data_IF_004429361515
#
_entry.id   IF_004429361515
#
_cell.length_a   1.000
_cell.length_b   1.000
_cell.length_c   1.000
_cell.angle_alpha   90.00
_cell.angle_beta   90.00
_cell.angle_gamma   90.00
#
_symmetry.space_group_name_H-M   'P 1'
#
loop_
_entity.id
_entity.type
_entity.pdbx_description
1 polymer ?
#
# COMPACT_ATOMS: atom_id res chain seq x y z
N UNK A 1 -5.20 -8.68 -5.76
CA UNK A 1 -4.06 -8.80 -6.93
C UNK A 1 -4.53 -10.30 -7.86
N UNK A 2 -4.57 -11.63 -6.85
CA UNK A 2 -4.57 -12.69 -7.76
C UNK A 2 -6.10 -12.95 -8.66
N UNK A 3 -7.24 -12.51 -8.44
CA UNK A 3 -8.48 -12.35 -8.80
C UNK A 3 -8.41 -12.06 -10.26
N UNK A 4 -7.64 -10.39 -10.20
CA UNK A 4 -7.54 -9.96 -11.17
C UNK A 4 -6.22 -10.68 -12.24
N UNK A 5 -5.66 -10.76 -11.76
CA UNK A 5 -4.54 -11.93 -12.71
C UNK A 5 -5.19 -13.28 -13.47
N UNK A 6 -6.20 -13.91 -12.56
CA UNK A 6 -7.13 -15.29 -12.81
C UNK A 6 -7.64 -14.73 -14.05
N UNK A 7 -8.81 -13.49 -14.06
CA UNK A 7 -9.57 -12.84 -14.83
C UNK A 7 -8.37 -12.38 -16.41
N UNK A 8 -7.27 -11.67 -16.41
CA UNK A 8 -6.48 -11.98 -17.05
C UNK A 8 -5.96 -13.12 -17.93
N UNK A 9 -5.71 -14.09 -17.32
CA UNK A 9 -5.38 -15.40 -18.00
C UNK A 9 -6.91 -16.04 -18.67
N UNK A 10 -7.45 -16.37 -18.17
CA UNK A 10 -8.62 -16.96 -18.68
C UNK A 10 -9.16 -16.25 -20.13
N UNK A 11 -9.54 -14.86 -19.72
CA UNK A 11 -9.37 -13.88 -20.87
C UNK A 11 -8.55 -13.99 -22.21
N UNK A 12 -7.28 -14.40 -21.82
CA UNK A 12 -5.89 -14.77 -22.71
C UNK A 12 -6.48 -15.92 -23.44
N UNK A 13 -6.48 -16.91 -22.61
CA UNK A 13 -6.91 -18.46 -23.29
C UNK A 13 -8.23 -18.38 -24.11
N UNK A 14 -9.42 -17.87 -23.76
CA UNK A 14 -10.22 -17.71 -24.20
C UNK A 14 -10.65 -16.90 -25.76
N UNK A 15 -9.28 -15.41 -25.87
CA UNK A 15 -9.25 -15.13 -27.09
C UNK A 15 -8.23 -15.90 -28.07
N UNK A 16 -7.14 -16.54 -26.96
CA UNK A 16 -6.46 -17.78 -28.06
C UNK A 16 -6.99 -18.61 -28.52
N UNK A 17 -7.95 -19.23 -28.05
CA UNK A 17 -8.95 -19.88 -28.51
C UNK A 17 -9.59 -19.66 -30.07
N UNK A 18 -10.29 -18.41 -29.24
CA UNK A 18 -11.37 -17.94 -30.73
C UNK A 18 -10.43 -17.57 -31.85
N UNK A 19 -9.38 -17.40 -31.82
CA UNK A 19 -8.42 -17.08 -33.30
C UNK A 19 -7.71 -18.37 -33.52
N UNK A 20 -7.31 -19.23 -32.87
CA UNK A 20 -6.53 -20.58 -33.02
C UNK A 20 -7.20 -21.79 -33.83
N UNK A 21 -8.36 -21.51 -33.37
CA UNK A 21 -9.32 -22.87 -33.77
C UNK A 21 -10.13 -22.73 -35.13
N UNK A 22 -9.73 -21.23 -35.63
CA UNK A 22 -10.86 -20.72 -37.03
C UNK A 22 -11.83 -21.99 -37.30
N UNK A 23 -12.58 -21.31 -36.55
CA UNK A 23 -13.94 -21.89 -36.24
C UNK A 23 -14.79 -21.53 -37.74
N UNK A 24 -15.26 -22.72 -38.35
CA UNK A 24 -16.26 -22.80 -39.15
C UNK A 24 -17.39 -22.11 -39.34
N UNK A 25 -17.91 -21.76 -38.27
CA UNK A 25 -19.42 -20.90 -38.04
C UNK A 25 -18.67 -19.62 -37.09
N UNK A 26 -18.91 -18.65 -37.69
CA UNK A 26 -18.94 -16.92 -37.67
C UNK A 26 -19.49 -16.52 -36.55
N UNK A 27 -20.77 -17.03 -36.32
CA UNK A 27 -21.20 -16.44 -34.93
C UNK A 27 -20.45 -17.05 -33.61
N UNK A 28 -20.35 -18.30 -33.93
CA UNK A 28 -19.67 -19.20 -32.69
C UNK A 28 -18.19 -18.30 -32.12
N UNK A 29 -17.58 -17.88 -33.12
CA UNK A 29 -16.14 -17.39 -33.35
C UNK A 29 -16.09 -15.87 -32.27
N UNK A 30 -17.68 -15.50 -33.10
CA UNK A 30 -17.90 -13.87 -32.24
C UNK A 30 -18.73 -13.77 -30.91
N UNK A 31 -18.99 -15.05 -30.79
CA UNK A 31 -20.13 -15.40 -29.45
C UNK A 31 -18.70 -15.12 -28.29
N UNK A 32 -17.61 -16.00 -29.06
CA UNK A 32 -16.28 -16.59 -28.24
C UNK A 32 -15.32 -14.62 -27.96
N UNK A 33 -15.44 -14.37 -28.86
CA UNK A 33 -14.85 -13.00 -28.43
C UNK A 33 -15.43 -12.05 -27.87
N UNK A 34 -16.96 -11.68 -27.81
CA UNK A 34 -17.94 -11.07 -26.60
C UNK A 34 -17.49 -11.57 -25.00
N UNK A 35 -17.29 -13.15 -24.97
CA UNK A 35 -17.42 -14.14 -23.77
C UNK A 35 -15.97 -12.86 -23.16
N UNK A 36 -14.76 -13.64 -24.19
CA UNK A 36 -13.29 -12.93 -23.63
C UNK A 36 -13.40 -11.19 -23.22
N UNK A 37 -13.92 -10.80 -23.94
CA UNK A 37 -14.28 -9.31 -23.73
C UNK A 37 -14.77 -8.63 -22.30
N UNK A 38 -16.39 -9.63 -22.41
CA UNK A 38 -16.76 -9.52 -20.76
C UNK A 38 -15.68 -10.01 -19.77
N UNK A 39 -15.34 -10.84 -19.93
CA UNK A 39 -14.43 -11.49 -18.97
C UNK A 39 -13.01 -10.42 -18.44
N UNK A 40 -12.82 -10.01 -19.38
CA UNK A 40 -11.19 -9.26 -19.57
C UNK A 40 -12.27 -7.46 -18.91
N UNK A 41 -13.34 -7.05 -19.64
CA UNK A 41 -13.39 -5.55 -20.08
C UNK A 41 -14.43 -5.35 -19.52
N UNK A 42 -14.88 -6.14 -18.80
CA UNK A 42 -16.65 -5.71 -17.99
C UNK A 42 -16.56 -5.09 -16.91
N UNK A 43 -15.68 -5.44 -16.10
CA UNK A 43 -15.48 -4.11 -15.05
C UNK A 43 -14.83 -2.66 -15.17
N UNK A 44 -13.97 -2.98 -16.65
CA UNK A 44 -13.66 -1.46 -16.78
C UNK A 44 -14.68 -0.69 -17.54
N UNK A 45 -15.52 -1.27 -18.40
CA UNK A 45 -16.94 -1.09 -19.06
C UNK A 45 -18.25 -0.68 -17.62
N UNK A 46 -17.93 -1.20 -16.41
CA UNK A 46 -18.90 -0.43 -15.66
C UNK A 46 -17.73 0.43 -14.93
N UNK A 47 -17.06 0.24 -14.25
CA UNK A 47 -16.40 1.48 -14.00
C UNK A 47 -16.54 2.88 -14.40
N UNK A 48 -16.37 2.66 -16.14
CA UNK A 48 -16.67 3.83 -17.05
C UNK A 48 -18.16 4.67 -16.75
N UNK A 49 -19.15 3.82 -16.74
CA UNK A 49 -20.44 3.83 -16.38
C UNK A 49 -20.18 4.51 -15.36
N UNK A 50 -19.77 4.09 -14.16
CA UNK A 50 -20.52 4.15 -12.71
C UNK A 50 -19.71 6.21 -12.72
N UNK A 51 -18.33 6.15 -13.01
CA UNK A 51 -17.73 7.30 -13.10
C UNK A 51 -18.19 8.50 -13.88
N UNK A 52 -19.17 8.30 -15.18
CA UNK A 52 -19.80 9.16 -15.62
C UNK A 52 -20.92 9.28 -14.76
N UNK A 53 -22.16 8.95 -14.07
CA UNK A 53 -22.92 9.07 -12.97
C UNK A 53 -21.98 10.35 -12.13
N UNK A 54 -20.90 10.05 -11.66
CA UNK A 54 -20.20 10.98 -10.64
C UNK A 54 -19.23 11.96 -11.42
N UNK A 55 -19.70 12.60 -12.74
CA UNK A 55 -19.41 13.52 -13.59
C UNK A 55 -17.84 13.76 -13.39
N UNK A 56 -17.09 12.08 -14.11
CA UNK A 56 -16.20 12.42 -14.55
C UNK A 56 -16.22 11.00 -15.85
N UNK A 57 -16.23 12.01 -17.05
CA UNK A 57 -16.85 11.51 -18.12
C UNK A 57 -16.01 11.31 -18.86
N UNK A 58 -14.25 11.81 -18.84
CA UNK A 58 -13.21 12.10 -19.62
C UNK A 58 -12.20 10.88 -18.69
N UNK A 59 -12.16 9.61 -18.18
CA UNK A 59 -11.36 9.10 -17.46
C UNK A 59 -10.93 7.92 -18.55
N UNK A 60 -9.97 7.39 -17.70
CA UNK A 60 -8.89 6.55 -18.64
C UNK A 60 -9.81 4.96 -19.31
N UNK A 61 -11.10 5.11 -17.90
CA UNK A 61 -11.83 3.32 -18.12
C UNK A 61 -12.90 3.73 -19.21
N UNK A 62 -13.49 5.18 -19.20
CA UNK A 62 -14.51 5.49 -20.51
C UNK A 62 -13.83 5.36 -22.01
N UNK A 63 -12.78 5.98 -21.75
CA UNK A 63 -11.59 6.18 -23.52
C UNK A 63 -11.57 4.88 -23.79
N UNK A 64 -11.25 3.88 -22.78
CA UNK A 64 -10.91 2.37 -23.52
C UNK A 64 -11.87 1.70 -23.99
N UNK A 65 -13.20 1.77 -22.71
CA UNK A 65 -14.44 1.48 -23.28
C UNK A 65 -15.31 1.93 -24.38
N UNK A 66 -14.98 2.70 -24.71
CA UNK A 66 -15.00 3.27 -26.19
C UNK A 66 -14.67 2.94 -27.22
N UNK A 67 -13.04 2.75 -27.26
CA UNK A 67 -12.05 2.57 -28.18
C UNK A 67 -12.93 0.89 -28.78
N UNK A 68 -12.79 -0.30 -27.44
CA UNK A 68 -12.78 -0.99 -27.88
C UNK A 68 -14.11 -1.59 -27.94
N UNK A 69 -15.51 -0.79 -27.86
CA UNK A 69 -16.84 -1.14 -28.41
C UNK A 69 -16.51 -0.99 -29.85
N UNK A 70 -16.38 0.49 -30.06
CA UNK A 70 -15.69 0.62 -31.68
C UNK A 70 -15.52 -0.32 -32.76
N UNK A 71 -14.05 -0.64 -31.73
CA UNK A 71 -13.54 -2.16 -32.31
C UNK A 71 -14.63 -2.92 -32.90
N UNK A 72 -15.48 -3.09 -31.93
CA UNK A 72 -16.17 -4.12 -32.64
C UNK A 72 -17.49 -4.06 -33.33
N UNK A 73 -17.71 -2.55 -33.04
CA UNK A 73 -19.27 -1.86 -34.50
C UNK A 73 -18.38 -1.70 -35.88
N UNK A 74 -17.34 -1.93 -36.12
CA UNK A 74 -16.40 -2.05 -37.41
C UNK A 74 -16.16 -2.85 -37.84
N UNK A 75 -16.37 -4.50 -36.67
CA UNK A 75 -15.85 -5.34 -37.19
C UNK A 75 -14.62 -6.40 -36.79
N UNK A 76 -13.80 -5.69 -35.76
CA UNK A 76 -12.52 -5.81 -35.41
C UNK A 76 -12.61 -7.05 -34.56
N UNK A 77 -13.01 -7.78 -34.09
CA UNK A 77 -13.42 -8.57 -32.08
C UNK A 77 -11.69 -8.37 -32.16
N UNK A 78 -11.01 -9.03 -32.57
CA UNK A 78 -9.59 -9.68 -32.14
C UNK A 78 -8.83 -8.87 -31.28
N UNK A 79 -9.31 -7.15 -32.18
CA UNK A 79 -8.87 -6.55 -31.66
C UNK A 79 -8.88 -5.31 -30.93
N UNK A 80 -10.28 -5.99 -30.61
CA UNK A 80 -11.12 -5.20 -29.13
C UNK A 80 -10.73 -5.35 -28.02
N UNK A 81 -10.66 -7.11 -27.76
CA UNK A 81 -10.16 -8.08 -26.64
C UNK A 81 -8.95 -7.57 -26.59
N UNK A 82 -8.01 -7.53 -27.74
CA UNK A 82 -6.40 -7.41 -27.92
C UNK A 82 -6.20 -6.06 -26.57
N UNK A 83 -6.74 -5.19 -26.86
CA UNK A 83 -6.30 -3.57 -26.91
C UNK A 83 -7.02 -3.71 -25.29
N UNK A 84 -8.33 -4.40 -24.82
CA UNK A 84 -9.25 -4.56 -23.42
C UNK A 84 -7.82 -5.38 -22.38
N UNK A 85 -6.98 -5.95 -23.41
CA UNK A 85 -6.15 -7.30 -22.28
C UNK A 85 -5.16 -6.49 -22.13
N UNK A 86 -4.45 -5.88 -22.87
CA UNK A 86 -3.08 -5.03 -22.89
C UNK A 86 -3.50 -3.79 -21.85
N UNK A 87 -4.50 -3.31 -21.87
CA UNK A 87 -5.00 -2.68 -20.68
C UNK A 87 -4.80 -3.14 -19.25
N UNK A 88 -5.37 -3.88 -19.14
CA UNK A 88 -5.66 -4.66 -17.86
C UNK A 88 -4.27 -5.49 -17.34
N UNK A 89 -3.75 -5.77 -18.36
CA UNK A 89 -2.36 -5.90 -17.88
C UNK A 89 -1.48 -4.94 -17.68
N UNK A 90 -1.38 -3.68 -18.10
CA UNK A 90 -0.34 -2.39 -17.62
C UNK A 90 -1.46 -1.83 -16.26
N UNK A 91 -2.60 -2.24 -16.29
CA UNK A 91 -3.49 -1.58 -14.84
C UNK A 91 -2.93 -2.69 -13.71
N UNK A 92 -2.78 -3.75 -13.82
CA UNK A 92 -1.58 -4.71 -12.76
C UNK A 92 -0.58 -4.38 -12.52
N UNK A 93 0.55 -4.05 -13.93
CA UNK A 93 1.57 -3.39 -13.17
C UNK A 93 1.25 -2.25 -12.76
N UNK A 94 0.44 -0.90 -13.02
CA UNK A 94 0.83 -0.50 -12.47
C UNK A 94 0.07 -0.02 -10.95
N UNK A 95 -0.95 -1.22 -11.01
CA UNK A 95 -1.34 -1.47 -8.89
C UNK A 95 -0.05 -2.23 -8.34
N UNK A 96 0.63 -2.99 -9.04
CA UNK A 96 1.92 -4.20 -8.24
C UNK A 96 3.33 -2.53 -8.25
N UNK A 97 3.39 -1.64 -8.80
CA UNK A 97 4.23 -0.84 -8.52
C UNK A 97 4.12 0.46 -7.46
N UNK A 98 2.72 1.02 -8.18
CA UNK A 98 2.22 1.71 -7.02
C UNK A 98 2.07 1.27 -5.41
N UNK A 99 1.33 -0.02 -5.54
CA UNK A 99 1.32 -0.58 -4.12
C UNK A 99 2.84 -0.79 -3.56
N UNK A 100 3.61 -1.06 -4.14
CA UNK A 100 5.02 -1.45 -3.74
C UNK A 100 5.45 -0.02 -3.31
N UNK A 101 5.25 0.94 -3.83
CA UNK A 101 6.01 2.42 -3.42
C UNK A 101 5.71 2.82 -1.90
N UNK A 102 3.79 2.54 -2.35
CA UNK A 102 2.84 2.95 -0.93
C UNK A 102 4.04 2.21 0.38
N UNK A 103 3.90 1.27 0.35
CA UNK A 103 4.58 0.40 1.22
C UNK A 103 6.06 0.65 1.69
N UNK A 104 6.41 1.15 0.98
CA UNK A 104 8.17 1.61 1.22
C UNK A 104 7.69 3.08 1.80
N UNK A 105 6.75 3.75 1.40
CA UNK A 105 7.22 4.75 2.47
C UNK A 105 6.36 4.77 3.46
N UNK A 106 5.15 4.20 3.72
CA UNK A 106 4.27 3.71 5.05
C UNK A 106 5.54 2.73 6.01
N UNK A 107 6.90 1.83 5.68
CA UNK A 107 7.49 1.87 6.30
C UNK A 107 8.59 2.33 7.22
N UNK A 108 8.51 3.33 6.48
CA UNK A 108 9.49 4.46 6.54
C UNK A 108 9.06 5.51 7.47
N UNK A 109 7.53 5.80 7.18
CA UNK A 109 6.45 6.73 8.08
C UNK A 109 6.07 5.36 9.66
N UNK A 110 6.64 4.35 9.30
CA UNK A 110 6.62 3.81 10.90
C UNK A 110 7.58 3.58 11.94
N UNK A 111 7.89 5.03 12.07
CA UNK A 111 8.97 5.72 13.28
C UNK A 111 8.59 4.90 14.73
N UNK A 112 7.47 4.97 14.91
CA UNK A 112 6.88 4.61 16.34
C UNK A 112 6.72 2.97 16.34
N UNK A 113 7.46 3.06 17.45
CA UNK A 113 7.25 1.59 18.23
C UNK A 113 5.87 1.39 18.39
N UNK A 114 5.90 -0.31 18.54
CA UNK A 114 4.80 -1.03 18.90
C UNK A 114 4.41 -1.10 20.20
N UNK A 115 5.05 -0.31 21.15
CA UNK A 115 4.58 -0.74 22.36
C UNK A 115 5.67 0.11 23.19
N UNK A 116 5.04 0.41 24.60
CA UNK A 116 5.70 1.55 25.54
C UNK A 116 6.26 0.51 26.75
N UNK A 117 6.87 0.62 27.57
CA UNK A 117 7.25 -0.41 29.08
C UNK A 117 6.88 0.73 29.94
N UNK A 118 5.83 0.93 30.79
CA UNK A 118 5.39 1.95 31.32
C UNK A 118 5.56 1.27 32.83
N UNK A 119 6.16 2.03 33.55
CA UNK A 119 6.36 1.33 35.29
C UNK A 119 5.13 1.33 35.72
N UNK A 120 4.82 0.86 36.25
CA UNK A 120 3.71 0.26 37.75
C UNK A 120 3.64 0.28 38.49
N UNK A 121 4.76 0.73 39.86
CA UNK A 121 5.20 0.46 40.62
C UNK A 121 6.38 -0.13 40.82
N UNK A 122 6.42 -1.13 41.23
CA UNK A 122 7.80 -1.87 40.71
C UNK A 122 7.66 -2.89 39.60
N UNK A 123 6.78 -2.94 39.08
CA UNK A 123 6.58 -3.73 37.55
C UNK A 123 6.48 -2.83 36.23
N UNK A 124 7.14 -3.56 35.33
CA UNK A 124 6.49 -3.30 33.76
C UNK A 124 6.06 -3.65 33.38
N UNK A 125 5.48 -3.06 32.28
CA UNK A 125 3.87 -3.15 32.08
C UNK A 125 4.61 -3.15 30.52
N UNK A 126 4.00 -3.45 29.66
CA UNK A 126 3.80 -3.48 27.75
C UNK A 126 3.03 -2.88 27.57
N UNK A 127 2.51 -1.49 27.05
CA UNK A 127 0.98 -1.09 26.89
C UNK A 127 1.52 -0.83 25.15
N UNK A 128 0.11 -0.50 24.81
CA UNK A 128 0.13 0.32 23.54
C UNK A 128 0.28 1.67 23.59
N UNK A 129 1.33 2.76 22.71
CA UNK A 129 1.92 3.71 23.00
C UNK A 129 0.39 4.60 22.80
N UNK A 130 -0.32 4.24 22.68
CA UNK A 130 -1.79 5.26 22.47
C UNK A 130 -2.53 5.57 24.11
N UNK A 131 -2.14 4.13 24.76
CA UNK A 131 -3.04 3.90 26.30
C UNK A 131 -1.81 4.93 27.32
N UNK A 132 -0.61 5.24 26.28
CA UNK A 132 0.57 5.76 27.80
C UNK A 132 -0.62 7.55 28.03
N UNK A 133 -0.55 7.60 29.32
CA UNK A 133 -0.74 9.20 29.77
C UNK A 133 0.75 10.03 29.62
N UNK A 134 0.20 11.77 29.72
CA UNK A 134 1.30 12.54 30.04
C UNK A 134 1.38 12.39 31.37
N UNK A 135 2.88 12.52 32.05
CA UNK A 135 3.42 12.37 33.41
C UNK A 135 3.63 10.80 34.03
N UNK A 136 3.05 9.44 32.91
CA UNK A 136 3.23 8.38 32.97
C UNK A 136 5.34 7.95 32.97
N UNK A 137 5.48 7.27 33.65
CA UNK A 137 6.75 6.91 33.53
C UNK A 137 7.23 5.66 32.56
N UNK A 138 8.00 5.64 31.60
CA UNK A 138 8.43 4.55 30.76
C UNK A 138 9.91 4.46 30.96
N UNK A 139 10.24 3.08 30.72
CA UNK A 139 11.77 2.67 30.65
C UNK A 139 11.87 2.20 29.04
N UNK A 140 12.66 2.95 28.53
CA UNK A 140 13.40 2.44 27.27
C UNK A 140 14.83 1.69 27.68
N UNK A 141 15.01 0.57 27.26
CA UNK A 141 15.94 -0.66 26.88
C UNK A 141 17.31 -0.05 25.94
N UNK A 142 18.43 -0.66 25.67
CA UNK A 142 18.92 -0.23 24.94
C UNK A 142 18.90 -1.33 23.36
N UNK A 143 18.70 -0.34 22.22
CA UNK A 143 18.22 -1.30 20.84
C UNK A 143 16.88 -0.48 20.68
N UNK A 144 15.47 -0.46 22.11
CA UNK A 144 14.33 0.40 22.24
C UNK A 144 14.41 1.48 21.20
N UNK A 145 13.21 1.42 20.38
CA UNK A 145 12.91 2.74 20.03
C UNK A 145 12.02 3.57 20.92
N UNK A 146 12.08 4.98 21.10
CA UNK A 146 11.73 5.57 22.27
C UNK A 146 10.13 6.00 21.71
N UNK A 147 9.15 5.47 22.42
CA UNK A 147 7.94 5.45 22.21
C UNK A 147 7.15 6.92 22.05
N UNK A 148 7.68 7.44 23.24
CA UNK A 148 6.62 9.04 23.30
C UNK A 148 7.84 10.03 23.52
N UNK A 149 7.19 11.33 23.54
CA UNK A 149 8.37 12.39 23.90
C UNK A 149 8.30 12.98 25.59
N UNK A 150 9.20 12.88 26.38
CA UNK A 150 9.46 12.73 27.59
C UNK A 150 10.77 13.21 27.75
N UNK A 151 11.07 13.13 29.18
CA UNK A 151 12.10 13.98 29.75
C UNK A 151 12.61 13.00 30.68
N UNK A 152 14.32 12.51 29.87
CA UNK A 152 14.83 11.52 31.19
C UNK A 152 14.95 11.69 32.45
N UNK A 153 14.56 11.08 33.83
CA UNK A 153 14.34 11.06 34.62
C UNK A 153 15.77 10.59 35.33
N UNK A 154 15.99 9.10 34.88
CA UNK A 154 17.03 8.50 35.51
C UNK A 154 17.94 7.77 34.41
N UNK A 155 19.14 7.53 34.27
CA UNK A 155 20.38 6.66 33.93
C UNK A 155 20.65 7.75 32.76
N UNK A 156 21.68 7.68 31.73
CA UNK A 156 22.35 8.10 30.86
C UNK A 156 22.17 6.91 29.41
N UNK A 157 22.45 7.75 28.01
CA UNK A 157 22.58 7.11 27.22
C UNK A 157 22.89 7.62 25.91
N UNK A 158 23.03 7.00 24.77
CA UNK A 158 23.53 7.32 23.46
C UNK A 158 22.10 7.10 22.78
N UNK A 159 21.42 8.28 22.03
CA UNK A 159 20.29 8.45 21.48
C UNK A 159 20.71 8.40 19.49
N UNK A 160 20.29 7.90 18.95
CA UNK A 160 20.11 7.62 17.30
C UNK A 160 19.10 8.64 16.82
N UNK A 161 19.06 9.71 16.60
CA UNK A 161 18.23 10.64 16.57
C UNK A 161 18.10 10.88 14.39
N UNK A 162 18.87 10.19 13.79
CA UNK A 162 18.97 10.08 12.49
C UNK A 162 17.83 9.95 11.24
N UNK A 163 16.87 9.26 12.45
CA UNK A 163 15.35 9.62 11.83
C UNK A 163 14.65 10.67 11.09
N UNK A 164 14.75 11.24 12.46
CA UNK A 164 13.99 12.74 12.64
C UNK A 164 14.95 13.90 11.81
N UNK A 165 16.59 13.83 12.78
CA UNK A 165 16.85 14.76 11.82
C UNK A 165 17.53 14.68 10.95
N UNK A 166 18.03 13.48 10.39
CA UNK A 166 18.84 13.29 9.28
C UNK A 166 20.59 12.99 9.70
N UNK A 167 20.70 13.82 10.69
CA UNK A 167 21.95 13.25 11.38
C UNK A 167 22.21 11.92 12.08
N UNK A 168 23.98 11.81 11.28
CA UNK A 168 24.11 10.16 11.77
C UNK A 168 24.98 10.30 12.94
N UNK A 169 24.96 11.30 13.55
CA UNK A 169 25.83 11.58 14.81
C UNK A 169 24.99 11.42 16.14
N UNK A 170 25.04 10.05 16.71
CA UNK A 170 24.27 9.96 17.76
C UNK A 170 24.39 11.09 19.22
N UNK A 171 23.19 11.23 19.72
CA UNK A 171 23.50 12.22 21.09
C UNK A 171 23.23 11.88 22.14
N UNK A 172 24.09 12.22 22.80
CA UNK A 172 23.89 11.77 24.55
C UNK A 172 23.24 12.52 24.94
N UNK A 173 22.25 11.71 26.13
CA UNK A 173 21.32 12.43 26.78
C UNK A 173 21.13 11.67 28.50
N UNK A 174 21.20 12.66 29.21
CA UNK A 174 21.36 12.16 30.39
C UNK A 174 20.19 12.81 31.60
N UNK A 175 20.16 12.50 32.88
CA UNK A 175 19.10 13.53 33.50
C UNK A 175 18.77 14.59 33.31
N UNK A 176 17.34 14.96 32.91
CA UNK A 176 17.09 16.39 32.68
C UNK A 176 16.85 16.87 30.85
N UNK A 177 17.57 15.73 29.71
CA UNK A 177 17.24 15.60 29.13
C UNK A 177 16.14 15.53 28.24
N UNK A 178 15.91 16.47 27.23
CA UNK A 178 14.54 15.88 26.44
C UNK A 178 14.72 14.62 25.17
N UNK A 179 13.61 13.82 25.46
CA UNK A 179 13.69 12.49 24.17
C UNK A 179 12.94 12.78 23.55
N UNK A 180 12.83 12.36 22.26
CA UNK A 180 11.87 12.32 21.06
C UNK A 180 11.52 11.21 20.63
N UNK A 181 10.25 10.68 20.34
CA UNK A 181 9.51 9.18 19.91
C UNK A 181 10.05 9.43 18.41
N UNK A 182 10.29 7.88 18.36
CA UNK A 182 10.80 7.58 16.76
C UNK A 182 12.45 7.72 17.02
N UNK A 183 13.05 8.14 17.65
CA UNK A 183 14.59 7.89 18.38
C UNK A 183 15.18 7.00 18.99
N UNK A 184 16.19 6.24 18.35
CA UNK A 184 16.62 4.84 19.06
C UNK A 184 17.81 5.17 20.14
N UNK A 185 17.11 4.24 21.22
CA UNK A 185 18.42 3.99 22.12
C UNK A 185 19.38 3.28 22.58
N UNK A 186 20.63 3.69 22.16
CA UNK A 186 21.66 2.29 21.66
C UNK A 186 22.85 1.96 22.72
N UNK A 187 22.72 2.73 23.54
CA UNK A 187 23.50 1.49 24.55
C UNK A 187 23.31 1.75 26.31
N UNK A 188 21.82 2.46 26.98
CA UNK A 188 22.02 2.39 28.27
C UNK A 188 20.40 2.40 28.51
N UNK A 189 19.95 1.84 29.61
CA UNK A 189 18.52 2.38 30.03
C UNK A 189 18.49 3.63 31.07
N UNK A 190 17.26 4.17 30.20
CA UNK A 190 16.70 5.34 30.64
C UNK A 190 15.64 5.46 30.71
N UNK A 191 15.01 5.80 31.67
CA UNK A 191 13.64 5.75 32.28
C UNK A 191 13.47 7.66 31.99
N UNK A 192 12.21 7.87 31.80
CA UNK A 192 11.94 9.20 31.05
C UNK A 192 10.55 9.65 31.60
N UNK A 193 9.78 10.36 32.14
CA UNK A 193 8.36 11.02 32.20
C UNK A 193 7.78 11.11 30.77
N UNK A 194 6.82 11.13 30.88
CA UNK A 194 6.25 11.42 29.03
C UNK A 194 5.78 12.64 29.07
N UNK A 195 5.29 13.34 28.64
CA UNK A 195 5.40 15.01 28.36
C UNK A 195 4.60 15.15 27.20
N UNK A 196 4.66 14.61 26.59
CA UNK A 196 3.42 14.81 24.77
C UNK A 196 2.71 13.41 24.53
#
# INVERSE_FOLDING_TARGET
MTKRLWRIIIGAAVLATAVLLSLNNEWLQIALFIISYIIVGGDVVKRAVKNIFKGQVFDENFLMSIATIGAFFIGEYPEGVAVMLFYQVGELFQSYAVGKSRKSIASLMDIRPDYANVKKGDELVKVDPDEVQIGDIIVIKAGEKIPLDGKVIEGSSMIDTSALTGESVPREVEVGSDILSGCININGVITAEVTK
#
